data_IF_500788853009
#
_entry.id   IF_500788853009
#
_cell.length_a   1.000
_cell.length_b   1.000
_cell.length_c   1.000
_cell.angle_alpha   90.00
_cell.angle_beta   90.00
_cell.angle_gamma   90.00
#
_symmetry.space_group_name_H-M   'P 1'
#
loop_
_entity.id
_entity.type
_entity.pdbx_description
1 polymer ?
#
# COMPACT_ATOMS: atom_id res chain seq x y z
N UNK A 1 17.10 21.67 29.13
CA UNK A 1 17.92 22.61 28.71
C UNK A 1 17.81 23.14 27.38
N UNK A 2 18.00 24.37 26.59
CA UNK A 2 17.33 24.85 25.61
C UNK A 2 18.66 24.75 24.75
N UNK A 3 18.89 25.20 23.48
CA UNK A 3 19.80 25.44 22.53
C UNK A 3 20.54 26.56 23.10
N UNK A 4 20.15 27.91 23.40
CA UNK A 4 20.68 28.99 23.96
C UNK A 4 21.76 28.59 25.72
N UNK A 5 21.09 27.73 26.26
CA UNK A 5 21.91 27.69 27.34
C UNK A 5 22.93 26.22 27.41
N UNK A 6 22.18 25.49 26.13
CA UNK A 6 23.66 24.30 25.59
C UNK A 6 24.65 24.81 25.12
N UNK A 7 24.71 26.19 24.57
CA UNK A 7 25.71 26.83 23.79
C UNK A 7 26.29 27.47 24.60
N UNK A 8 25.66 28.00 25.38
CA UNK A 8 26.82 28.81 26.54
C UNK A 8 27.24 27.93 27.47
N UNK A 9 26.81 26.42 27.76
CA UNK A 9 27.76 25.54 28.04
C UNK A 9 28.97 25.25 27.51
N UNK A 10 29.03 25.34 25.88
CA UNK A 10 30.14 25.42 25.38
C UNK A 10 30.73 26.29 24.87
N UNK A 11 30.73 27.41 25.12
CA UNK A 11 31.71 28.51 24.96
C UNK A 11 30.95 28.54 23.18
N UNK A 12 29.68 28.47 22.51
CA UNK A 12 29.86 28.33 21.20
C UNK A 12 28.77 29.29 20.56
N UNK A 13 28.59 29.80 20.00
CA UNK A 13 27.38 30.22 19.26
C UNK A 13 26.21 29.42 18.66
N UNK A 14 24.52 29.27 19.06
CA UNK A 14 23.83 28.81 18.86
C UNK A 14 23.54 28.20 17.63
N UNK A 15 23.89 29.21 16.22
CA UNK A 15 23.87 28.77 15.20
C UNK A 15 25.01 27.64 15.13
N UNK A 16 26.34 28.05 15.67
CA UNK A 16 27.40 26.72 15.47
C UNK A 16 27.09 25.38 16.03
N UNK A 17 26.80 25.56 17.03
CA UNK A 17 25.95 24.30 17.74
C UNK A 17 25.12 23.57 16.62
N UNK A 18 23.88 24.15 16.31
CA UNK A 18 22.68 23.61 15.59
C UNK A 18 23.34 23.12 13.92
N UNK A 19 24.26 23.70 13.23
CA UNK A 19 24.50 23.09 12.30
C UNK A 19 25.67 21.99 12.37
N UNK A 20 26.61 22.07 14.03
CA UNK A 20 27.24 20.93 14.27
C UNK A 20 26.36 19.63 14.42
N UNK A 21 25.50 20.11 15.69
CA UNK A 21 24.57 18.91 15.29
C UNK A 21 23.35 18.48 14.28
N UNK A 22 23.31 19.64 13.02
CA UNK A 22 22.41 18.98 12.11
C UNK A 22 23.56 18.57 11.05
N UNK A 23 25.25 18.14 11.18
CA UNK A 23 25.87 17.40 10.29
C UNK A 23 26.03 18.15 9.12
N UNK A 24 26.21 19.80 9.16
CA UNK A 24 26.76 20.59 8.37
C UNK A 24 28.24 20.63 8.09
N UNK A 25 28.26 20.44 6.59
CA UNK A 25 30.36 20.19 6.01
C UNK A 25 30.88 21.46 6.28
N UNK A 26 30.35 23.17 7.01
CA UNK A 26 31.14 23.68 7.10
C UNK A 26 31.44 23.93 8.58
N UNK A 27 30.87 22.85 9.14
CA UNK A 27 31.72 23.20 10.61
C UNK A 27 32.78 22.06 10.52
N UNK A 28 33.91 22.50 11.49
CA UNK A 28 34.84 21.71 11.10
C UNK A 28 34.94 20.13 12.39
N UNK A 29 35.22 19.50 11.89
CA UNK A 29 35.03 17.85 12.48
C UNK A 29 35.03 17.88 13.83
N UNK A 30 36.21 18.41 14.69
CA UNK A 30 36.74 18.59 15.73
C UNK A 30 35.73 19.31 16.47
N UNK A 31 34.98 19.94 16.13
CA UNK A 31 33.80 21.10 16.51
C UNK A 31 32.66 20.21 16.84
N UNK A 32 32.44 19.51 15.72
CA UNK A 32 31.47 18.41 15.84
C UNK A 32 31.29 17.48 16.81
N UNK A 33 32.24 17.03 16.61
CA UNK A 33 33.25 15.74 17.43
C UNK A 33 32.45 16.38 19.00
N UNK A 34 33.13 17.55 19.55
CA UNK A 34 33.32 18.07 20.86
C UNK A 34 31.73 18.41 21.28
N UNK A 35 30.47 18.86 20.35
CA UNK A 35 29.57 19.25 20.41
C UNK A 35 28.43 18.17 20.85
N UNK A 36 29.05 16.65 19.90
CA UNK A 36 28.18 15.80 19.86
C UNK A 36 28.53 14.79 21.00
N UNK A 37 29.47 14.86 21.78
CA UNK A 37 30.27 14.09 22.98
C UNK A 37 29.22 15.19 24.08
N UNK A 38 29.51 16.53 23.74
CA UNK A 38 28.62 17.53 25.28
C UNK A 38 26.76 16.76 24.88
N UNK A 39 26.78 16.50 24.01
CA UNK A 39 24.86 16.36 23.69
C UNK A 39 24.51 15.26 24.42
N UNK A 40 25.59 14.14 24.33
CA UNK A 40 25.19 13.00 24.70
C UNK A 40 25.53 12.90 26.21
N UNK A 41 26.58 13.43 27.00
CA UNK A 41 27.06 13.83 28.39
C UNK A 41 25.70 14.53 28.94
N UNK A 42 25.56 15.40 28.47
CA UNK A 42 24.47 16.26 28.97
C UNK A 42 22.90 16.14 28.90
N UNK A 43 23.03 14.48 28.18
CA UNK A 43 21.07 14.62 27.42
C UNK A 43 20.71 15.70 26.57
N UNK A 44 21.39 16.46 26.34
CA UNK A 44 20.81 17.40 25.14
C UNK A 44 20.43 16.71 23.86
N UNK A 45 18.81 17.14 23.67
CA UNK A 45 17.92 16.76 22.19
C UNK A 45 17.96 17.95 21.49
N UNK A 46 18.03 18.10 20.37
CA UNK A 46 17.26 19.26 19.44
C UNK A 46 16.32 19.45 19.93
N UNK A 47 15.13 20.50 19.73
CA UNK A 47 13.71 20.72 19.54
C UNK A 47 13.85 20.62 17.97
N UNK A 48 13.27 19.41 18.09
CA UNK A 48 12.49 19.50 16.47
C UNK A 48 11.79 20.38 16.08
N UNK A 49 10.71 20.91 16.83
CA UNK A 49 10.13 22.53 16.10
C UNK A 49 10.87 23.50 16.10
N UNK A 50 11.53 23.46 17.11
CA UNK A 50 12.60 24.68 16.56
C UNK A 50 13.79 24.41 15.76
N UNK A 51 13.92 23.65 15.47
CA UNK A 51 14.70 23.22 13.70
C UNK A 51 13.33 23.28 13.12
N UNK A 52 12.48 22.66 12.57
CA UNK A 52 12.06 22.83 11.69
C UNK A 52 11.41 24.26 11.53
N UNK A 53 11.30 25.16 12.35
CA UNK A 53 10.81 26.47 12.24
C UNK A 53 12.01 27.19 11.28
N UNK A 54 13.43 26.94 12.31
CA UNK A 54 15.03 27.47 11.45
C UNK A 54 15.36 26.67 10.20
N UNK A 55 14.79 25.15 9.53
CA UNK A 55 14.82 25.14 8.21
C UNK A 55 13.98 24.90 7.49
N UNK A 56 12.53 25.63 7.57
CA UNK A 56 11.51 25.20 7.03
C UNK A 56 11.34 23.86 6.93
N UNK A 57 11.54 22.54 7.53
CA UNK A 57 11.30 21.79 7.08
C UNK A 57 10.38 21.14 8.43
N UNK A 58 9.11 20.15 8.18
CA UNK A 58 9.15 19.45 9.78
C UNK A 58 9.77 18.04 9.80
N UNK A 59 10.43 17.38 8.73
CA UNK A 59 11.22 16.04 8.99
C UNK A 59 10.27 14.71 9.18
N UNK A 60 8.82 15.44 8.66
CA UNK A 60 8.09 14.46 8.85
C UNK A 60 6.89 13.96 7.66
N UNK A 61 6.61 13.06 7.24
CA UNK A 61 6.00 12.03 6.13
C UNK A 61 4.47 12.02 6.77
N UNK A 62 3.12 12.27 6.01
CA UNK A 62 1.98 11.89 6.25
C UNK A 62 1.21 10.85 5.87
N UNK A 63 0.48 10.12 6.71
CA UNK A 63 -0.16 9.46 6.19
C UNK A 63 -1.46 9.70 6.58
N UNK A 64 -2.44 9.45 5.43
CA UNK A 64 -4.17 9.49 6.28
C UNK A 64 -4.47 8.37 6.36
N UNK A 65 -5.29 7.84 7.22
CA UNK A 65 -5.86 6.62 7.16
C UNK A 65 -7.24 6.13 7.35
N UNK A 66 -8.37 6.45 6.85
CA UNK A 66 -9.76 6.04 7.11
C UNK A 66 -10.19 5.00 8.04
N UNK A 67 -10.87 5.30 8.69
CA UNK A 67 -11.16 4.55 10.06
C UNK A 67 -13.05 3.52 9.01
N UNK A 68 -13.29 3.91 7.90
CA UNK A 68 -14.46 3.23 7.21
C UNK A 68 -14.49 1.30 7.12
N UNK A 69 -13.11 1.54 6.94
CA UNK A 69 -12.53 -0.36 7.10
C UNK A 69 -12.49 -0.31 8.34
N UNK A 70 -13.03 -0.73 9.50
CA UNK A 70 -12.64 -1.15 10.56
C UNK A 70 -11.41 -2.23 10.77
N UNK A 71 -10.63 -2.27 9.68
CA UNK A 71 -9.79 -2.98 9.61
C UNK A 71 -8.51 -2.77 9.30
N UNK A 72 -8.79 -1.28 8.37
CA UNK A 72 -7.47 -0.89 7.95
C UNK A 72 -6.39 -0.65 8.60
N UNK A 73 -6.31 -0.93 9.98
CA UNK A 73 -5.22 -0.49 10.68
C UNK A 73 -4.33 -1.85 11.12
N UNK A 74 -5.25 -2.75 10.98
CA UNK A 74 -5.08 -4.53 11.09
C UNK A 74 -4.10 -4.84 10.25
N UNK A 75 -4.77 -4.41 8.75
CA UNK A 75 -4.74 -4.96 7.25
C UNK A 75 -2.80 -5.46 7.22
N UNK A 76 -2.64 -6.47 6.90
CA UNK A 76 -0.99 -6.88 7.01
C UNK A 76 -0.75 -6.11 5.44
N UNK A 77 -1.34 -5.66 5.00
CA UNK A 77 -1.10 -4.96 3.43
C UNK A 77 -0.36 -4.06 3.52
N UNK A 78 -1.28 -3.01 4.38
CA UNK A 78 -0.98 -1.63 4.87
C UNK A 78 -0.04 -1.72 6.04
N UNK A 79 0.38 -2.97 6.78
CA UNK A 79 1.62 -2.99 7.65
C UNK A 79 2.38 -3.15 6.59
N UNK A 80 2.99 -3.96 5.88
CA UNK A 80 4.02 -4.07 5.34
C UNK A 80 4.52 -3.17 4.49
N UNK A 81 3.37 -2.07 3.52
CA UNK A 81 3.58 -0.79 3.34
C UNK A 81 3.80 0.15 3.95
N UNK A 82 3.34 0.27 5.42
CA UNK A 82 4.62 1.13 5.91
C UNK A 82 5.97 0.70 6.80
N UNK A 83 5.91 -0.43 6.67
CA UNK A 83 7.41 -1.32 7.07
C UNK A 83 8.68 -0.68 6.02
N UNK A 84 7.72 -1.02 4.80
CA UNK A 84 8.65 -0.68 3.25
C UNK A 84 8.88 1.03 3.51
N UNK A 85 8.32 1.85 3.31
CA UNK A 85 8.24 3.49 3.23
C UNK A 85 9.09 3.57 5.13
N UNK A 86 8.76 3.16 5.59
CA UNK A 86 9.68 3.52 7.25
C UNK A 86 11.25 2.92 7.16
N UNK A 87 11.54 1.97 6.11
CA UNK A 87 12.72 1.99 6.28
C UNK A 87 13.91 2.76 5.51
N UNK A 88 13.01 3.43 4.38
CA UNK A 88 13.86 4.97 3.65
C UNK A 88 13.64 6.36 4.60
N UNK A 89 12.43 6.19 5.38
CA UNK A 89 12.07 7.26 6.30
C UNK A 89 13.34 7.18 7.13
N UNK A 90 13.44 6.34 7.97
CA UNK A 90 13.96 6.31 9.09
C UNK A 90 15.67 6.32 8.58
N UNK A 91 16.11 6.43 7.45
CA UNK A 91 17.73 6.39 7.02
C UNK A 91 17.74 7.69 6.48
N UNK A 92 16.81 8.43 6.06
CA UNK A 92 16.69 9.61 5.78
C UNK A 92 16.47 10.82 6.87
N UNK A 93 16.12 10.43 7.90
CA UNK A 93 16.07 10.98 9.60
C UNK A 93 14.73 11.86 9.63
N UNK A 94 14.04 11.09 8.44
CA UNK A 94 11.90 11.80 8.89
C UNK A 94 11.61 10.48 9.92
N UNK A 95 10.67 11.35 10.56
CA UNK A 95 9.17 10.59 10.92
C UNK A 95 8.34 10.49 10.00
N UNK A 96 7.49 9.41 10.62
CA UNK A 96 6.02 9.27 10.09
C UNK A 96 5.19 9.77 10.76
N UNK A 97 4.19 10.45 10.35
CA UNK A 97 3.06 11.09 11.04
C UNK A 97 1.45 10.31 10.44
N UNK A 98 0.81 9.48 11.08
CA UNK A 98 -0.21 8.48 10.86
C UNK A 98 -1.70 9.27 11.30
N UNK A 99 -2.37 9.98 10.68
CA UNK A 99 -3.33 10.64 11.11
C UNK A 99 -4.85 9.25 10.68
N UNK A 100 -5.31 9.00 11.83
CA UNK A 100 -6.86 7.79 12.01
C UNK A 100 -8.01 8.81 11.81
N UNK A 101 -8.24 8.73 10.77
CA UNK A 101 -9.73 9.38 10.87
C UNK A 101 -11.11 8.99 10.38
N UNK A 102 -12.30 9.48 10.81
CA UNK A 102 -13.61 8.75 10.17
C UNK A 102 -13.69 9.33 8.41
N UNK A 103 -14.89 7.96 8.09
CA UNK A 103 -15.14 8.06 6.97
C UNK A 103 -15.41 9.85 6.59
N UNK A 104 -14.99 10.33 5.11
CA UNK A 104 -15.39 11.03 4.43
C UNK A 104 -14.61 12.36 5.07
N UNK A 105 -13.93 12.39 6.15
CA UNK A 105 -12.75 13.08 6.86
C UNK A 105 -11.32 13.14 6.25
N UNK A 106 -10.98 12.29 5.58
CA UNK A 106 -9.65 12.80 4.28
C UNK A 106 -9.39 13.51 4.36
N UNK A 107 -10.32 14.35 3.72
CA UNK A 107 -9.83 15.89 2.84
C UNK A 107 -9.74 16.99 3.54
N UNK A 108 -10.26 17.21 4.97
CA UNK A 108 -10.06 17.43 6.36
C UNK A 108 -8.50 17.30 7.08
N UNK A 109 -8.36 16.34 7.27
CA UNK A 109 -7.35 15.52 7.42
C UNK A 109 -5.69 16.33 6.84
N UNK A 110 -6.20 15.60 5.19
CA UNK A 110 -4.79 15.78 4.08
C UNK A 110 -4.51 17.54 4.21
N UNK A 111 -5.62 18.62 4.43
CA UNK A 111 -6.00 20.29 4.55
C UNK A 111 -4.97 20.83 5.76
N UNK A 112 -5.46 19.38 6.59
CA UNK A 112 -5.19 20.37 8.02
C UNK A 112 -3.28 19.91 8.22
N UNK A 113 -3.15 18.85 7.51
CA UNK A 113 -1.48 18.43 7.54
C UNK A 113 -0.67 19.05 7.09
N UNK A 114 -1.05 20.09 5.38
CA UNK A 114 -0.33 20.61 4.81
C UNK A 114 -0.63 22.00 4.96
N UNK A 115 -1.59 23.16 5.80
CA UNK A 115 -1.78 24.23 6.49
C UNK A 115 -0.94 24.04 7.86
N UNK A 116 -0.96 23.33 8.46
CA UNK A 116 0.14 23.04 9.78
C UNK A 116 1.17 22.84 9.59
N UNK A 117 1.72 22.56 8.62
CA UNK A 117 3.38 22.16 7.97
C UNK A 117 3.94 21.42 9.20
N UNK A 118 3.43 20.20 9.98
CA UNK A 118 3.47 19.56 10.32
C UNK A 118 4.42 18.12 9.54
N UNK A 119 3.72 18.04 8.32
CA UNK A 119 4.82 17.18 7.27
C UNK A 119 5.51 17.63 5.83
N UNK A 120 6.31 17.88 5.40
CA UNK A 120 6.89 17.92 4.35
C UNK A 120 6.35 17.10 2.81
N UNK A 121 5.81 16.23 2.98
CA UNK A 121 5.13 15.74 1.67
C UNK A 121 4.27 14.42 2.39
N UNK A 122 3.26 13.76 1.39
CA UNK A 122 2.03 12.81 1.53
C UNK A 122 2.21 11.50 1.02
N UNK A 123 2.16 10.70 1.84
CA UNK A 123 2.19 9.56 0.55
C UNK A 123 0.15 9.08 0.87
N UNK A 124 -0.43 9.26 -0.19
CA UNK A 124 -2.20 9.18 -0.79
C UNK A 124 -2.08 7.29 -0.64
N UNK A 125 -3.45 6.88 -0.05
CA UNK A 125 -3.32 5.26 -0.32
C UNK A 125 -4.96 4.84 -1.02
N UNK A 126 -4.53 3.87 -1.56
CA UNK A 126 -5.85 3.24 -1.86
C UNK A 126 -6.99 4.97 -2.69
N UNK A 127 -6.46 4.66 -3.95
CA UNK A 127 -7.25 5.66 -4.49
C UNK A 127 -8.43 5.69 -5.46
N UNK A 128 -9.64 6.30 -4.84
CA UNK A 128 -10.74 6.45 -5.79
C UNK A 128 -10.81 6.46 -7.45
N UNK A 129 -11.89 5.90 -8.34
CA UNK A 129 -11.95 5.86 -9.41
C UNK A 129 -12.34 7.55 -9.77
N UNK A 130 -13.15 9.22 -9.03
CA UNK A 130 -13.32 9.66 -8.94
C UNK A 130 -12.30 10.53 -7.51
N UNK A 131 -11.41 10.75 -7.47
CA UNK A 131 -10.56 10.84 -6.27
C UNK A 131 -10.32 12.75 -5.89
N UNK A 132 -11.26 12.47 -5.01
CA UNK A 132 -11.29 14.74 -5.01
C UNK A 132 -9.71 15.17 -3.99
N UNK A 133 -9.13 14.15 -3.65
CA UNK A 133 -8.00 14.37 -2.68
C UNK A 133 -6.78 14.94 -4.02
N UNK A 134 -6.94 14.36 -5.09
CA UNK A 134 -5.50 15.30 -5.97
C UNK A 134 -5.84 16.42 -6.46
N UNK A 135 -7.02 16.99 -6.21
CA UNK A 135 -7.13 18.19 -6.72
C UNK A 135 -6.85 19.35 -5.63
N UNK A 136 -7.11 18.52 -4.25
CA UNK A 136 -6.86 19.48 -2.76
C UNK A 136 -5.05 19.28 -3.17
N UNK A 137 -4.60 17.98 -3.06
CA UNK A 137 -3.10 17.81 -2.69
C UNK A 137 -2.31 18.97 -3.96
N UNK A 138 -2.71 18.91 -5.14
CA UNK A 138 -2.19 20.41 -5.59
C UNK A 138 -2.42 21.60 -5.86
N UNK A 139 -3.53 22.26 -5.13
CA UNK A 139 -3.67 23.22 -4.65
C UNK A 139 -2.95 23.57 -3.19
N UNK A 140 -2.57 22.73 -2.63
CA UNK A 140 -1.41 22.65 -1.24
C UNK A 140 0.08 23.08 -1.63
N UNK A 141 0.28 22.87 -2.93
CA UNK A 141 1.53 22.57 -3.58
C UNK A 141 2.68 21.77 -2.30
N UNK A 142 2.36 21.28 -1.50
CA UNK A 142 3.10 20.36 -0.88
C UNK A 142 3.10 18.85 -1.95
N UNK A 143 4.36 18.36 -1.47
CA UNK A 143 4.76 17.11 -2.62
C UNK A 143 4.34 15.52 -1.89
N UNK A 144 3.48 14.94 -3.29
CA UNK A 144 2.58 13.69 -2.58
C UNK A 144 3.18 12.82 -4.00
N UNK A 145 2.73 11.38 -3.35
CA UNK A 145 2.75 10.06 -4.10
C UNK A 145 1.70 9.33 -3.94
N UNK A 146 0.78 9.06 -4.74
CA UNK A 146 -0.09 8.05 -4.71
C UNK A 146 0.50 6.50 -5.17
N UNK A 147 -0.10 5.89 -3.80
CA UNK A 147 0.14 4.26 -4.34
C UNK A 147 -0.94 3.78 -4.45
N UNK A 148 -1.05 3.68 -5.88
CA UNK A 148 -2.17 3.13 -6.75
C UNK A 148 -2.34 4.13 -8.02
N UNK A 149 -3.04 4.10 -8.83
CA UNK A 149 -3.21 5.50 -9.65
C UNK A 149 -4.56 5.90 -10.24
N UNK A 150 -4.69 7.28 -10.32
CA UNK A 150 -6.22 7.45 -10.50
C UNK A 150 -6.59 7.97 -11.64
N UNK A 151 -8.02 7.39 -12.46
CA UNK A 151 -7.96 7.22 -13.55
C UNK A 151 -8.44 8.43 -14.40
N UNK A 152 -8.02 8.79 -15.87
CA UNK A 152 -8.17 9.99 -16.33
C UNK A 152 -6.96 10.73 -16.22
N UNK A 153 -6.61 11.03 -14.87
CA UNK A 153 -5.43 12.27 -14.48
C UNK A 153 -4.23 11.72 -14.66
N UNK A 154 -3.54 10.91 -15.55
CA UNK A 154 -2.27 10.55 -15.03
C UNK A 154 -1.18 11.14 -15.40
N UNK A 155 -0.91 12.45 -15.98
CA UNK A 155 0.16 12.95 -16.23
C UNK A 155 0.78 13.60 -14.82
N UNK A 156 0.26 14.26 -14.58
CA UNK A 156 0.73 15.63 -13.13
C UNK A 156 1.24 15.20 -11.84
N UNK A 157 0.97 13.59 -11.54
CA UNK A 157 1.59 13.22 -10.19
C UNK A 157 2.12 12.08 -10.37
N UNK A 158 2.92 11.94 -9.10
CA UNK A 158 4.21 10.73 -9.28
C UNK A 158 2.58 9.35 -8.49
N UNK A 159 3.12 8.20 -9.22
CA UNK A 159 2.57 7.00 -8.73
C UNK A 159 3.36 5.98 -9.08
N UNK A 160 2.64 4.94 -7.59
CA UNK A 160 3.80 3.62 -8.34
C UNK A 160 2.38 2.53 -7.59
N UNK A 161 1.97 1.64 -9.17
CA UNK A 161 0.99 0.73 -8.77
C UNK A 161 1.11 -0.73 -9.67
N UNK A 162 0.52 -1.40 -9.32
CA UNK A 162 0.71 -2.91 -10.00
C UNK A 162 -0.56 -2.66 -11.39
N UNK A 163 0.01 -3.60 -12.26
CA UNK A 163 -1.04 -3.86 -13.63
C UNK A 163 -2.28 -4.77 -12.83
N UNK A 164 -3.08 -4.22 -11.83
CA UNK A 164 -4.44 -4.80 -11.73
C UNK A 164 -5.18 -5.65 -12.71
N UNK A 165 -5.33 -4.51 -13.81
CA UNK A 165 -6.10 -5.62 -14.47
C UNK A 165 -5.25 -6.26 -15.39
N UNK A 166 -4.19 -6.05 -15.93
CA UNK A 166 -3.47 -7.81 -16.81
C UNK A 166 -3.44 -8.73 -15.63
N UNK A 167 -2.96 -8.67 -14.40
CA UNK A 167 -2.74 -9.67 -13.57
C UNK A 167 -3.91 -10.53 -12.95
N UNK A 168 -5.25 -9.78 -12.74
CA UNK A 168 -6.14 -10.49 -12.93
C UNK A 168 -7.40 -11.24 -13.81
N UNK A 169 -6.69 -10.50 -15.37
CA UNK A 169 -6.93 -11.44 -16.37
C UNK A 169 -6.24 -12.58 -16.97
N UNK A 170 -4.76 -12.51 -16.52
CA UNK A 170 -3.74 -13.68 -16.60
C UNK A 170 -4.35 -14.91 -15.64
N UNK A 171 -5.00 -14.44 -14.49
CA UNK A 171 -5.49 -15.23 -13.90
C UNK A 171 -6.26 -15.95 -14.03
N UNK A 172 -7.02 -15.45 -14.35
CA UNK A 172 -8.77 -15.82 -14.82
C UNK A 172 -8.72 -16.46 -16.68
N UNK A 173 -7.11 -16.21 -17.13
CA UNK A 173 -7.49 -17.03 -18.61
C UNK A 173 -6.36 -18.55 -17.86
N UNK A 174 -5.38 -18.23 -16.99
CA UNK A 174 -5.19 -19.56 -16.39
C UNK A 174 -6.51 -20.43 -16.33
N UNK A 175 -7.15 -20.31 -15.33
CA UNK A 175 -8.58 -20.51 -14.84
C UNK A 175 -9.31 -21.25 -16.21
N UNK A 176 -9.81 -20.89 -17.32
CA UNK A 176 -10.60 -20.27 -18.31
C UNK A 176 -9.19 -22.05 -19.01
N UNK A 177 -8.40 -21.72 -18.81
CA UNK A 177 -7.65 -22.89 -20.30
C UNK A 177 -7.79 -24.11 -19.13
N UNK A 178 -7.40 -24.16 -17.82
CA UNK A 178 -7.85 -25.15 -17.06
C UNK A 178 -9.09 -25.99 -17.02
N UNK A 179 -10.27 -25.27 -17.98
CA UNK A 179 -11.62 -25.66 -18.45
C UNK A 179 -12.63 -24.96 -17.41
N UNK A 180 -12.25 -23.73 -16.65
CA UNK A 180 -13.56 -23.59 -15.52
C UNK A 180 -14.48 -22.37 -16.34
N UNK A 181 -15.73 -22.58 -16.35
CA UNK A 181 -16.28 -21.61 -16.93
C UNK A 181 -16.71 -20.51 -15.99
N UNK A 182 -17.56 -20.56 -14.99
CA UNK A 182 -17.94 -20.38 -13.97
C UNK A 182 -16.82 -19.77 -12.51
N UNK A 183 -16.31 -18.65 -12.66
CA UNK A 183 -15.21 -17.95 -12.06
C UNK A 183 -15.88 -17.34 -10.98
N UNK A 184 -15.57 -17.72 -9.93
CA UNK A 184 -16.28 -16.46 -8.93
C UNK A 184 -14.77 -15.19 -8.30
N UNK A 185 -15.33 -13.85 -8.81
CA UNK A 185 -14.08 -12.95 -7.75
C UNK A 185 -14.67 -12.70 -6.51
N UNK A 186 -13.79 -12.70 -5.80
CA UNK A 186 -13.58 -11.66 -4.64
C UNK A 186 -12.84 -10.64 -4.44
N UNK A 187 -13.68 -9.53 -4.63
CA UNK A 187 -12.60 -8.34 -4.24
C UNK A 187 -12.92 -7.17 -3.41
N UNK A 188 -11.88 -6.36 -3.73
CA UNK A 188 -11.92 -5.17 -2.99
C UNK A 188 -13.36 -4.26 -2.52
N UNK A 189 -13.40 -3.48 -2.21
CA UNK A 189 -14.71 -2.71 -2.40
C UNK A 189 -14.91 -1.87 -3.73
N UNK A 190 -15.49 -1.69 -4.37
CA UNK A 190 -16.02 -1.73 -6.15
C UNK A 190 -15.37 0.02 -6.35
N UNK A 191 -15.48 1.04 -5.12
CA UNK A 191 -15.01 2.20 -5.81
C UNK A 191 -13.47 2.40 -5.55
N UNK A 192 -12.96 1.55 -5.40
CA UNK A 192 -11.45 1.42 -5.23
C UNK A 192 -10.82 1.43 -6.74
N UNK A 193 -9.87 1.71 -7.28
CA UNK A 193 -9.68 1.94 -8.26
C UNK A 193 -8.87 0.45 -8.78
N UNK A 194 -8.51 0.01 -7.83
CA UNK A 194 -7.42 -1.44 -7.76
C UNK A 194 -8.46 -2.30 -8.23
N UNK A 195 -9.73 -2.46 -7.23
CA UNK A 195 -10.66 -3.00 -7.20
C UNK A 195 -11.49 -3.16 -8.88
N UNK A 196 -11.60 -2.24 -9.35
CA UNK A 196 -12.45 -1.66 -10.85
C UNK A 196 -11.37 -2.68 -12.06
N UNK A 197 -9.99 -2.36 -12.04
CA UNK A 197 -9.22 -2.80 -12.73
C UNK A 197 -9.13 -4.16 -12.72
N UNK A 198 -9.20 -4.32 -11.40
CA UNK A 198 -8.85 -6.22 -11.13
C UNK A 198 -10.77 -6.89 -11.94
N UNK A 199 -11.81 -6.58 -11.21
CA UNK A 199 -13.03 -6.71 -12.27
C UNK A 199 -12.69 -6.52 -13.51
N UNK A 200 -12.41 -5.53 -14.35
CA UNK A 200 -12.56 -5.16 -15.79
C UNK A 200 -11.06 -6.48 -16.39
N UNK A 201 -10.32 -6.60 -15.62
CA UNK A 201 -9.74 -7.79 -15.79
C UNK A 201 -9.86 -9.08 -16.07
N UNK A 202 -10.84 -9.48 -15.22
CA UNK A 202 -11.54 -10.67 -15.20
C UNK A 202 -12.79 -10.76 -16.47
N UNK A 203 -13.37 -9.89 -16.18
CA UNK A 203 -14.72 -9.86 -17.09
C UNK A 203 -14.18 -9.84 -18.57
N UNK A 204 -12.91 -8.90 -18.96
CA UNK A 204 -12.52 -8.88 -19.80
C UNK A 204 -11.93 -10.17 -20.65
N UNK A 205 -11.11 -11.01 -19.87
CA UNK A 205 -10.79 -12.18 -20.30
C UNK A 205 -11.93 -13.27 -20.40
N UNK A 206 -12.63 -13.25 -19.33
CA UNK A 206 -14.09 -14.44 -19.81
C UNK A 206 -14.99 -13.69 -21.21
N UNK A 207 -14.74 -12.83 -21.60
CA UNK A 207 -15.86 -12.18 -22.70
C UNK A 207 -14.99 -12.20 -24.13
N UNK A 208 -13.24 -12.39 -23.60
CA UNK A 208 -12.59 -12.96 -24.52
C UNK A 208 -12.57 -14.38 -25.15
N UNK A 209 -13.22 -15.03 -24.48
CA UNK A 209 -13.19 -16.73 -24.86
C UNK A 209 -15.12 -16.74 -24.62
N UNK A 210 -16.06 -15.65 -25.18
CA UNK A 210 -16.94 -16.00 -25.29
C UNK A 210 -17.78 -16.63 -23.93
N UNK A 211 -17.59 -15.78 -22.77
CA UNK A 211 -18.08 -16.45 -21.25
C UNK A 211 -18.71 -15.13 -20.90
N UNK A 212 -19.87 -15.00 -20.43
CA UNK A 212 -20.63 -14.19 -19.75
C UNK A 212 -20.00 -14.29 -18.51
N UNK A 213 -20.27 -13.04 -17.88
CA UNK A 213 -19.21 -13.01 -16.65
C UNK A 213 -20.59 -12.88 -15.73
N UNK A 214 -20.95 -14.00 -14.98
CA UNK A 214 -22.43 -13.58 -14.13
C UNK A 214 -21.68 -13.11 -12.59
N UNK A 215 -22.65 -11.78 -12.45
CA UNK A 215 -22.80 -10.84 -11.75
C UNK A 215 -22.86 -11.09 -10.53
N UNK A 216 -23.66 -12.34 -10.21
CA UNK A 216 -23.84 -12.70 -9.07
C UNK A 216 -22.29 -13.63 -8.33
N UNK A 217 -21.20 -14.04 -9.35
CA UNK A 217 -20.20 -14.74 -8.82
C UNK A 217 -19.02 -12.99 -8.17
N UNK A 218 -19.97 -11.62 -8.46
CA UNK A 218 -18.59 -10.74 -7.94
C UNK A 218 -19.11 -10.44 -6.71
N UNK A 219 -18.26 -11.09 -5.79
CA UNK A 219 -18.23 -9.80 -4.42
C UNK A 219 -17.50 -8.73 -4.02
N UNK A 220 -18.02 -7.47 -3.78
CA UNK A 220 -16.87 -6.33 -3.37
C UNK A 220 -17.20 -5.72 -2.31
N UNK A 221 -16.03 -6.42 -1.63
CA UNK A 221 -15.95 -6.05 0.12
C UNK A 221 -15.09 -5.78 0.84
N UNK A 222 -14.84 -5.47 1.69
CA UNK A 222 -13.17 -5.61 2.76
C UNK A 222 -12.71 -6.67 2.75
N UNK A 223 -11.55 -6.94 2.26
CA UNK A 223 -11.20 -7.80 2.07
C UNK A 223 -10.15 -8.60 3.22
N UNK A 224 -11.27 -8.94 3.80
CA UNK A 224 -11.13 -9.62 5.14
C UNK A 224 -11.08 -11.27 4.75
N UNK A 225 -10.80 -11.97 5.89
CA UNK A 225 -10.97 -13.20 5.78
C UNK A 225 -12.57 -13.68 5.87
N UNK A 226 -13.00 -13.54 6.65
CA UNK A 226 -14.81 -13.83 7.41
C UNK A 226 -15.38 -12.77 5.67
N UNK A 227 -15.40 -12.08 5.55
CA UNK A 227 -16.40 -11.81 4.12
C UNK A 227 -15.80 -12.74 3.46
N UNK A 228 -14.79 -13.13 2.77
CA UNK A 228 -14.17 -14.22 1.71
C UNK A 228 -15.23 -15.30 2.20
N UNK A 229 -15.24 -15.64 3.14
CA UNK A 229 -15.66 -17.16 3.89
C UNK A 229 -16.81 -17.12 3.84
N UNK A 230 -17.41 -16.00 4.05
CA UNK A 230 -19.18 -15.71 4.14
C UNK A 230 -19.69 -15.44 2.40
N UNK A 231 -18.49 -15.06 1.58
CA UNK A 231 -19.16 -14.63 0.27
C UNK A 231 -18.97 -16.14 -0.55
N UNK A 232 -17.48 -16.91 -0.33
CA UNK A 232 -17.61 -18.11 -0.54
C UNK A 232 -18.99 -19.30 -0.60
N UNK A 233 -18.76 -19.16 0.57
CA UNK A 233 -20.38 -19.99 0.82
C UNK A 233 -21.57 -19.43 0.59
N UNK A 234 -21.82 -18.65 0.26
CA UNK A 234 -23.18 -18.11 -0.50
C UNK A 234 -23.16 -18.68 -1.73
N UNK A 235 -21.58 -18.44 -2.23
CA UNK A 235 -21.82 -18.99 -3.74
C UNK A 235 -21.42 -19.88 -3.95
N UNK A 236 -21.17 -21.15 -3.01
CA UNK A 236 -21.50 -22.31 -2.82
C UNK A 236 -22.81 -22.98 -2.95
N UNK A 237 -23.46 -22.29 -2.48
CA UNK A 237 -25.29 -22.68 -2.74
C UNK A 237 -25.97 -22.18 -3.62
N UNK A 238 -25.50 -21.94 -4.59
CA UNK A 238 -25.82 -21.82 -5.69
C UNK A 238 -26.24 -23.01 -6.49
N UNK A 239 -27.66 -23.08 -7.07
CA UNK A 239 -27.97 -24.33 -7.95
C UNK A 239 -27.07 -24.70 -8.82
N UNK A 240 -26.12 -23.97 -9.80
CA UNK A 240 -24.87 -23.65 -10.44
C UNK A 240 -23.51 -23.42 -10.21
N UNK A 241 -23.13 -23.62 -8.97
CA UNK A 241 -21.73 -23.15 -8.17
C UNK A 241 -20.46 -22.47 -9.01
N UNK A 242 -19.99 -21.78 -8.70
CA UNK A 242 -18.50 -21.50 -9.40
C UNK A 242 -17.74 -22.90 -9.01
N UNK A 243 -16.62 -23.23 -10.19
CA UNK A 243 -15.63 -24.17 -9.72
C UNK A 243 -13.93 -23.58 -9.33
N UNK A 244 -14.01 -22.18 -9.70
CA UNK A 244 -13.05 -21.76 -9.19
C UNK A 244 -13.20 -19.94 -8.62
N UNK A 245 -12.10 -19.76 -7.64
CA UNK A 245 -12.31 -18.56 -7.20
C UNK A 245 -10.93 -17.61 -7.53
N UNK A 246 -11.61 -16.51 -7.74
CA UNK A 246 -10.12 -15.01 -7.53
C UNK A 246 -10.18 -14.42 -6.28
N UNK A 247 -9.17 -14.38 -5.79
CA UNK A 247 -9.35 -14.16 -4.29
C UNK A 247 -8.02 -12.53 -4.67
N UNK A 248 -8.86 -11.43 -4.03
CA UNK A 248 -7.80 -10.36 -4.00
C UNK A 248 -6.83 -9.75 -3.23
N UNK A 249 -6.56 -10.53 -2.37
CA UNK A 249 -5.31 -10.97 -1.44
C UNK A 249 -5.25 -12.80 -0.54
N UNK A 250 -4.19 -12.76 -0.20
CA UNK A 250 -3.82 -14.27 0.95
C UNK A 250 -5.05 -14.03 1.72
N UNK A 251 -5.18 -13.37 2.27
CA UNK A 251 -6.07 -13.01 3.44
C UNK A 251 -7.68 -13.49 3.10
N UNK A 252 -7.91 -13.46 1.91
CA UNK A 252 -9.56 -13.69 1.32
C UNK A 252 -8.98 -14.95 1.00
N UNK A 253 -8.01 -15.68 0.25
CA UNK A 253 -7.33 -17.18 0.03
C UNK A 253 -7.75 -17.88 1.25
N UNK A 254 -7.59 -17.34 2.13
CA UNK A 254 -7.65 -17.90 3.44
C UNK A 254 -9.17 -18.15 3.68
N UNK A 255 -9.82 -17.36 3.98
CA UNK A 255 -11.34 -17.50 3.88
C UNK A 255 -12.06 -18.35 2.62
N UNK A 256 -11.80 -18.26 1.51
CA UNK A 256 -11.73 -19.21 0.50
C UNK A 256 -11.41 -20.69 1.29
N UNK A 257 -10.25 -21.12 1.42
CA UNK A 257 -10.22 -22.42 1.63
C UNK A 257 -11.01 -22.90 3.16
N UNK A 258 -11.24 -22.40 4.11
CA UNK A 258 -11.73 -22.18 4.76
C UNK A 258 -12.95 -22.91 4.29
N UNK A 259 -13.81 -22.29 3.97
CA UNK A 259 -14.87 -22.66 2.98
C UNK A 259 -15.60 -23.59 2.69
N UNK A 260 -14.17 -23.94 1.59
CA UNK A 260 -14.09 -25.32 1.03
C UNK A 260 -14.09 -26.29 1.96
N UNK A 261 -12.68 -26.12 3.18
CA UNK A 261 -12.84 -27.06 4.12
C UNK A 261 -14.11 -27.55 4.75
N UNK A 262 -15.19 -26.42 5.09
CA UNK A 262 -16.20 -26.48 5.85
C UNK A 262 -17.63 -27.58 4.86
N UNK A 263 -17.28 -27.84 3.95
CA UNK A 263 -18.18 -28.38 2.77
C UNK A 263 -17.70 -30.04 2.29
N UNK A 264 -16.43 -30.03 3.13
CA UNK A 264 -15.50 -31.19 2.49
C UNK A 264 -14.71 -31.38 0.97
N UNK A 265 -14.89 -29.91 0.41
CA UNK A 265 -13.87 -29.69 -0.84
C UNK A 265 -12.95 -29.57 -0.76
N UNK A 266 -12.10 -30.07 -1.30
CA UNK A 266 -10.18 -29.72 -1.68
C UNK A 266 -10.09 -28.75 -2.79
N UNK A 267 -9.39 -28.41 -2.37
CA UNK A 267 -8.87 -26.73 -3.04
C UNK A 267 -7.87 -27.18 -3.96
N UNK A 268 -7.92 -27.54 -5.54
CA UNK A 268 -7.01 -27.80 -6.13
C UNK A 268 -7.89 -28.94 -7.49
N UNK A 269 -8.18 -29.99 -6.67
CA UNK A 269 -8.89 -30.68 -6.84
C UNK A 269 -10.50 -30.39 -7.35
N UNK A 270 -11.23 -30.30 -5.74
CA UNK A 270 -12.53 -30.02 -6.59
C UNK A 270 -13.02 -28.50 -7.25
N UNK A 271 -12.08 -27.43 -6.48
CA UNK A 271 -12.47 -26.23 -6.57
C UNK A 271 -11.11 -25.51 -6.83
N UNK A 272 -10.79 -24.59 -8.10
CA UNK A 272 -9.57 -24.10 -8.32
C UNK A 272 -9.55 -22.62 -7.19
N UNK A 273 -8.31 -22.31 -7.13
CA UNK A 273 -8.39 -20.69 -6.37
C UNK A 273 -7.38 -20.35 -6.27
N UNK A 274 -7.51 -18.75 -7.09
CA UNK A 274 -6.04 -18.20 -7.51
C UNK A 274 -6.02 -16.88 -6.92
N UNK A 275 -4.98 -16.43 -5.75
CA UNK A 275 -5.18 -15.12 -4.86
C UNK A 275 -3.91 -14.30 -5.67
N UNK A 276 -4.17 -13.47 -5.16
CA UNK A 276 -3.33 -12.36 -5.48
C UNK A 276 -2.21 -12.18 -4.14
N UNK A 277 -1.09 -12.07 -4.01
CA UNK A 277 -0.05 -12.05 -3.32
C UNK A 277 0.71 -10.83 -2.97
N UNK A 278 0.52 -10.50 -1.97
CA UNK A 278 1.25 -8.81 -1.88
C UNK A 278 2.43 -9.50 -0.81
N UNK A 279 3.15 -10.46 -1.41
CA UNK A 279 4.31 -11.15 -0.63
C UNK A 279 4.45 -10.39 1.29
N UNK A 280 3.50 -10.61 1.54
CA UNK A 280 3.25 -10.30 3.00
C UNK A 280 4.50 -10.59 3.89
N UNK A 281 5.52 -9.62 4.83
CA UNK A 281 6.36 -10.53 5.39
C UNK A 281 6.02 -11.39 6.49
N UNK A 282 4.61 -11.18 7.18
CA UNK A 282 4.27 -11.95 8.22
C UNK A 282 3.41 -13.02 8.14
N UNK A 283 2.79 -13.40 6.47
CA UNK A 283 1.96 -14.18 6.59
C UNK A 283 2.71 -14.57 4.98
N UNK A 284 3.15 -15.83 4.65
CA UNK A 284 3.67 -16.05 3.86
C UNK A 284 2.74 -16.96 2.62
N UNK A 285 2.79 -17.55 1.28
CA UNK A 285 2.11 -18.29 0.67
C UNK A 285 2.47 -19.83 0.96
N UNK A 286 3.30 -20.07 1.64
CA UNK A 286 3.86 -21.42 1.36
C UNK A 286 5.46 -21.21 1.59
N UNK A 287 6.07 -22.13 1.45
CA UNK A 287 8.00 -22.15 1.44
C UNK A 287 8.35 -22.41 -0.10
N UNK A 288 8.79 -23.66 -0.23
CA UNK A 288 9.04 -24.12 -1.60
C UNK A 288 8.09 -23.91 -2.74
N UNK A 289 6.74 -24.92 -2.14
CA UNK A 289 5.65 -24.36 -3.02
C UNK A 289 4.53 -24.06 -2.81
N UNK A 290 4.33 -22.40 -3.61
CA UNK A 290 3.01 -21.75 -2.82
C UNK A 290 2.16 -22.85 -2.34
N UNK A 291 0.92 -22.38 -1.54
CA UNK A 291 -0.11 -23.20 -1.61
C UNK A 291 -1.32 -22.57 -2.41
N UNK A 292 -1.33 -21.36 -2.76
CA UNK A 292 -2.42 -20.92 -3.73
C UNK A 292 -0.97 -20.91 -4.93
N UNK A 293 -1.63 -20.89 -6.04
CA UNK A 293 -1.41 -20.13 -7.63
C UNK A 293 -1.49 -18.77 -6.73
N UNK A 294 -1.35 -17.90 -7.34
CA UNK A 294 -0.80 -16.29 -6.91
C UNK A 294 -0.40 -15.60 -8.69
N UNK A 295 -1.20 -14.14 -8.55
CA UNK A 295 -0.09 -13.28 -9.28
C UNK A 295 0.31 -12.19 -8.12
N UNK A 296 1.52 -12.33 -8.04
CA UNK A 296 2.14 -11.07 -6.88
C UNK A 296 2.62 -10.18 -7.21
N UNK A 297 3.35 -9.72 -6.23
CA UNK A 297 3.56 -8.20 -6.44
C UNK A 297 4.11 -8.13 -4.79
N UNK A 298 5.12 -7.11 -4.40
CA UNK A 298 5.62 -6.93 -3.28
C UNK A 298 4.90 -5.69 -2.84
N UNK A 299 4.35 -5.56 -2.02
CA UNK A 299 3.33 -4.00 -1.33
C UNK A 299 4.51 -3.63 -0.56
N UNK A 300 5.46 -4.20 -0.02
CA UNK A 300 7.05 -3.36 1.21
C UNK A 300 7.64 -2.57 -0.20
N UNK A 301 7.78 -3.65 -1.27
CA UNK A 301 8.99 -2.84 -2.23
C UNK A 301 8.09 -1.37 -2.70
N UNK A 302 6.89 -1.85 -2.86
CA UNK A 302 5.91 -0.13 -3.64
C UNK A 302 6.30 0.88 -2.08
N UNK A 303 5.82 -0.06 -0.95
CA UNK A 303 5.68 1.29 0.30
C UNK A 303 7.56 1.81 0.11
N UNK A 304 8.49 1.17 0.04
CA UNK A 304 9.69 2.26 -0.08
C UNK A 304 9.77 2.97 -1.24
N UNK A 305 9.47 2.44 -2.83
CA UNK A 305 9.89 3.27 -3.88
C UNK A 305 8.84 4.03 -3.40
N UNK A 306 7.68 4.46 -3.24
CA UNK A 306 6.68 5.47 -2.83
C UNK A 306 7.32 6.53 -1.88
N UNK A 307 8.07 6.04 -0.84
CA UNK A 307 9.06 6.93 -0.21
C UNK A 307 10.34 7.59 -0.98
N UNK A 308 10.78 6.89 -1.49
CA UNK A 308 12.06 7.32 -2.22
C UNK A 308 11.49 8.22 -3.30
N UNK A 309 10.85 8.03 -4.23
CA UNK A 309 10.11 8.83 -4.76
C UNK A 309 9.77 10.59 -3.95
N UNK A 310 9.43 10.23 -3.10
CA UNK A 310 8.57 11.48 -2.49
C UNK A 310 9.78 12.54 -1.60
N UNK A 311 10.63 11.56 -1.31
CA UNK A 311 12.09 12.31 -0.42
C UNK A 311 12.97 12.92 -1.71
N UNK A 312 12.69 12.30 -2.75
CA UNK A 312 13.44 12.93 -4.16
C UNK A 312 13.00 14.25 -4.49
N UNK A 313 11.97 14.66 -4.51
CA UNK A 313 10.75 15.41 -4.68
C UNK A 313 10.82 16.14 -3.60
N UNK A 314 10.96 16.52 -2.16
CA UNK A 314 11.41 17.05 -0.83
C UNK A 314 12.47 18.05 -1.37
N UNK A 315 13.19 17.05 -1.73
CA UNK A 315 14.81 17.60 -1.66
C UNK A 315 15.17 18.38 -2.64
N UNK A 316 14.16 18.80 -3.46
CA UNK A 316 14.42 19.75 -4.80
C UNK A 316 14.68 19.13 -5.90
N UNK A 317 14.35 17.96 -6.54
CA UNK A 317 14.35 17.32 -7.46
C UNK A 317 12.80 17.48 -8.37
N UNK A 318 13.57 18.60 -9.03
CA UNK A 318 12.54 19.09 -10.22
C UNK A 318 11.98 18.46 -11.36
N UNK A 319 12.60 17.24 -11.53
CA UNK A 319 12.41 16.12 -12.44
C UNK A 319 10.61 16.08 -12.15
N UNK A 320 10.30 15.57 -13.77
CA UNK A 320 9.02 15.33 -13.75
C UNK A 320 8.46 14.06 -13.03
N UNK A 321 7.03 14.10 -13.29
CA UNK A 321 6.57 13.21 -11.74
C UNK A 321 7.47 11.94 -12.56
N UNK A 322 7.23 11.15 -11.55
CA UNK A 322 8.13 9.36 -12.16
C UNK A 322 6.28 8.51 -11.59
N UNK A 323 6.34 7.80 -12.59
CA UNK A 323 5.23 7.34 -13.07
C UNK A 323 5.19 5.57 -12.84
N UNK A 324 5.37 4.82 -12.35
CA UNK A 324 5.54 3.46 -12.66
C UNK A 324 4.51 2.25 -12.65
N UNK A 325 4.41 1.30 -13.19
CA UNK A 325 3.34 0.28 -13.12
C UNK A 325 3.94 -0.83 -13.13
N UNK A 326 3.85 -1.71 -11.87
CA UNK A 326 4.70 -2.84 -12.44
C UNK A 326 3.81 -3.89 -12.59
N UNK A 327 4.48 -4.91 -13.62
CA UNK A 327 4.07 -6.46 -13.70
C UNK A 327 3.78 -7.44 -12.59
N UNK A 328 2.79 -8.22 -12.25
CA UNK A 328 2.62 -9.18 -11.60
C UNK A 328 3.19 -10.63 -11.97
N UNK A 329 4.21 -11.12 -11.19
CA UNK A 329 4.56 -11.84 -11.67
C UNK A 329 3.19 -13.10 -11.66
N UNK A 330 3.06 -14.18 -12.04
CA UNK A 330 2.00 -15.41 -12.06
C UNK A 330 2.86 -16.84 -11.31
N UNK A 331 2.42 -17.42 -10.48
CA UNK A 331 3.19 -17.88 -9.91
C UNK A 331 1.88 -19.14 -9.63
N UNK A 332 2.85 -20.46 -10.01
CA UNK A 332 1.62 -21.79 -9.84
C UNK A 332 2.06 -22.17 -8.62
N UNK A 333 0.66 -22.57 -7.89
CA UNK A 333 0.84 -23.02 -6.49
C UNK A 333 -0.29 -24.78 -6.30
N UNK A 334 -0.20 -24.90 -5.44
CA UNK A 334 -1.01 -26.47 -5.28
C UNK A 334 -2.60 -26.22 -5.07
N UNK A 335 -3.26 -24.67 -5.33
CA UNK A 335 -4.59 -24.91 -5.42
C UNK A 335 -5.50 -24.60 -6.59
N UNK A 336 -4.24 -25.06 -7.55
CA UNK A 336 -5.43 -24.80 -9.18
C UNK A 336 -5.20 -26.27 -9.64
N UNK A 337 -6.24 -26.82 -10.75
CA UNK A 337 -6.62 -27.99 -11.32
C UNK A 337 -7.42 -27.89 -12.46
N UNK A 338 -7.45 -28.89 -13.24
CA UNK A 338 -8.71 -28.90 -14.14
C UNK A 338 -9.87 -28.54 -13.80
N UNK A 339 -10.74 -27.75 -14.14
CA UNK A 339 -12.33 -28.16 -13.82
C UNK A 339 -12.78 -29.49 -13.20
N UNK A 340 -13.90 -29.87 -12.76
CA UNK A 340 -14.70 -31.01 -12.20
C UNK A 340 -15.36 -31.40 -13.79
N UNK A 341 -14.58 -32.98 -14.31
CA UNK A 341 -15.52 -33.06 -15.56
C UNK A 341 -17.54 -32.99 -14.93
N UNK A 342 -18.07 -32.31 -15.51
CA UNK A 342 -19.56 -32.23 -15.62
C UNK A 342 -20.02 -31.14 -14.62
N UNK A 343 -19.31 -30.03 -14.82
CA UNK A 343 -19.82 -28.58 -14.42
C UNK A 343 -19.91 -27.75 -15.92
#
# INVERSE_FOLDING_TARGET
MTLKEFSELLGLSPTTVSRALGGYPEVREETRRRVLEAARAHGYRPNRRAAALATGRAMAIGHVIPTALNHEMVNPVFADFIAGAGDVYARAGYDMLLSVVPDGDELRAYRHMANTGNVDGLIVHGPRADDPRLGLLRATGLPFVVHGRIPGDDTDYSFVDVDNRRAFGRAADLLIDLGHRRIALLNGIATMDFARRRRDGVVGALAARGIEADLALISATEMTEHAAHAATRRMLDLADPPTAFLASSLIMGIGVRRALGDRGLTMGRDVSVVIHDDMLGYLTNGTEVPIFTATRSSVRAAGRRCAEILLARITGDSAPPVQEVWECELVLGGSTGPAPTGA
#
